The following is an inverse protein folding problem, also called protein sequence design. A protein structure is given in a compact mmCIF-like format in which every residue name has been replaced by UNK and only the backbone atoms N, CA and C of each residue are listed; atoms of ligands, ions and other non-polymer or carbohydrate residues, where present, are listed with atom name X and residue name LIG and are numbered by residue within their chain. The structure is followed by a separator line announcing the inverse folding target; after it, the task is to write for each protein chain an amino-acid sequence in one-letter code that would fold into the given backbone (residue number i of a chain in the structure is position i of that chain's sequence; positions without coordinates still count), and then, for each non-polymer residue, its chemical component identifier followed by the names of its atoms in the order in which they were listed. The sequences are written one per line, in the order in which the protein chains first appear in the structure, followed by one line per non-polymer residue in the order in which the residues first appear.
data_IF_350144479383
#
_entry.id   IF_350144479383
#
_cell.length_a   1.000
_cell.length_b   1.000
_cell.length_c   1.000
_cell.angle_alpha   90.00
_cell.angle_beta   90.00
_cell.angle_gamma   90.00
#
_symmetry.space_group_name_H-M   'P 1'
#
loop_
_entity.id
_entity.type
_entity.pdbx_description
1 polymer ?
#
# COMPACT_ATOMS: atom_id res chain seq x y z
N UNK A 1 -37.37 11.70 -20.54
CA UNK A 1 -37.02 11.37 -18.90
C UNK A 1 -35.34 11.74 -19.69
N UNK A 2 -34.84 12.83 -19.64
CA UNK A 2 -33.43 12.91 -20.22
C UNK A 2 -32.24 12.48 -19.00
N UNK A 3 -32.34 11.68 -19.09
CA UNK A 3 -30.96 10.64 -18.13
C UNK A 3 -29.75 11.52 -18.49
N UNK A 4 -29.71 12.38 -18.42
CA UNK A 4 -27.94 13.55 -18.58
C UNK A 4 -27.39 12.63 -17.87
N UNK A 5 -26.32 11.62 -17.98
CA UNK A 5 -24.90 10.68 -17.71
C UNK A 5 -24.48 12.29 -16.87
N UNK A 6 -24.32 12.24 -15.90
CA UNK A 6 -23.70 13.74 -14.58
C UNK A 6 -22.16 12.72 -14.83
N UNK A 7 -20.86 13.40 -15.21
CA UNK A 7 -19.62 13.51 -16.08
C UNK A 7 -18.80 13.77 -14.69
N UNK A 8 -18.20 13.49 -14.05
CA UNK A 8 -17.54 14.00 -12.95
C UNK A 8 -16.16 13.99 -12.78
N UNK A 9 -15.48 14.97 -12.92
CA UNK A 9 -14.00 15.82 -13.02
C UNK A 9 -13.06 14.68 -11.42
N UNK A 10 -12.24 13.42 -12.22
CA UNK A 10 -11.25 12.84 -11.10
C UNK A 10 -10.14 13.81 -10.75
N UNK A 11 -9.91 15.38 -11.07
CA UNK A 11 -8.89 15.99 -10.66
C UNK A 11 -9.43 16.70 -8.95
N UNK A 12 -10.64 17.63 -9.11
CA UNK A 12 -11.63 18.50 -8.49
C UNK A 12 -13.34 18.11 -7.97
N UNK A 13 -13.09 16.82 -8.30
CA UNK A 13 -14.95 16.48 -8.09
C UNK A 13 -15.98 17.47 -8.71
N UNK A 14 -16.01 18.04 -9.60
CA UNK A 14 -16.99 18.86 -9.84
C UNK A 14 -17.37 18.26 -11.19
N UNK A 15 -18.54 18.53 -11.78
CA UNK A 15 -19.04 18.29 -13.19
C UNK A 15 -18.84 18.76 -14.00
N UNK A 16 -18.04 18.09 -14.84
CA UNK A 16 -18.15 18.15 -16.48
C UNK A 16 -18.84 18.22 -17.22
N UNK A 17 -18.80 19.97 -17.88
CA UNK A 17 -19.23 20.24 -18.76
C UNK A 17 -18.94 19.53 -20.26
N UNK A 18 -20.11 19.32 -21.21
CA UNK A 18 -20.02 18.86 -22.78
C UNK A 18 -19.64 20.42 -23.29
N UNK A 19 -18.71 20.38 -24.04
CA UNK A 19 -18.17 21.22 -25.46
C UNK A 19 -18.38 20.24 -26.45
N UNK A 20 -19.36 20.14 -27.24
CA UNK A 20 -20.07 19.56 -28.36
C UNK A 20 -19.37 20.17 -29.22
N UNK A 21 -18.88 21.28 -29.61
CA UNK A 21 -18.05 21.67 -30.81
C UNK A 21 -16.73 20.82 -30.82
N UNK A 22 -15.85 20.44 -29.79
CA UNK A 22 -14.52 20.02 -29.48
C UNK A 22 -14.61 19.00 -28.97
N UNK A 23 -15.45 18.19 -29.08
CA UNK A 23 -16.23 16.99 -28.46
C UNK A 23 -15.14 16.59 -27.80
N UNK A 24 -14.80 17.30 -26.41
CA UNK A 24 -14.39 16.96 -24.87
C UNK A 24 -15.32 18.05 -24.14
N UNK A 25 -15.29 17.24 -22.73
CA UNK A 25 -15.70 17.79 -21.54
C UNK A 25 -14.77 18.18 -20.52
N UNK A 26 -15.07 19.24 -20.32
CA UNK A 26 -14.39 20.78 -19.67
C UNK A 26 -14.98 21.18 -17.97
N UNK A 27 -13.90 20.79 -17.19
CA UNK A 27 -14.23 21.37 -15.91
C UNK A 27 -14.02 22.80 -15.74
N UNK A 28 -15.35 23.51 -15.52
CA UNK A 28 -15.40 24.89 -14.92
C UNK A 28 -14.17 25.10 -13.80
N UNK A 29 -13.90 24.30 -13.24
CA UNK A 29 -13.23 24.60 -11.62
C UNK A 29 -11.87 24.47 -12.12
N UNK A 30 -11.30 23.46 -12.53
CA UNK A 30 -9.98 23.33 -12.45
C UNK A 30 -9.57 23.52 -14.05
N UNK A 31 -10.57 23.59 -14.75
CA UNK A 31 -9.77 23.71 -16.22
C UNK A 31 -9.32 22.72 -16.89
N UNK A 32 -9.32 21.28 -16.27
CA UNK A 32 -8.90 20.03 -17.40
C UNK A 32 -9.87 19.94 -18.29
N UNK A 33 -9.81 20.06 -18.98
CA UNK A 33 -10.12 18.94 -20.44
C UNK A 33 -9.93 17.07 -21.02
N UNK A 34 -11.27 16.62 -21.38
CA UNK A 34 -11.16 15.15 -21.60
C UNK A 34 -11.42 15.05 -22.66
N UNK A 35 -11.23 14.04 -23.56
CA UNK A 35 -11.99 13.65 -24.75
C UNK A 35 -13.14 12.93 -24.33
N UNK A 36 -14.11 12.97 -25.07
CA UNK A 36 -15.44 12.47 -24.29
C UNK A 36 -15.53 10.67 -25.27
N UNK A 37 -14.34 10.56 -26.06
CA UNK A 37 -13.98 9.02 -26.53
C UNK A 37 -13.50 9.00 -25.51
N UNK A 38 -12.55 9.03 -24.36
CA UNK A 38 -12.16 8.64 -23.37
C UNK A 38 -13.21 7.90 -21.67
N UNK A 39 -13.83 8.88 -21.52
CA UNK A 39 -15.13 9.27 -21.15
C UNK A 39 -16.01 7.64 -21.15
N UNK A 40 -16.33 7.52 -22.42
CA UNK A 40 -17.47 7.14 -22.79
C UNK A 40 -16.96 6.04 -23.77
N UNK A 41 -15.87 5.23 -23.36
CA UNK A 41 -15.00 3.94 -24.21
C UNK A 41 -15.64 2.96 -23.30
N UNK A 42 -16.57 2.03 -24.03
CA UNK A 42 -17.62 0.63 -23.81
C UNK A 42 -16.04 -0.03 -22.91
N UNK A 43 -14.70 0.21 -23.61
CA UNK A 43 -13.67 -1.00 -23.03
C UNK A 43 -13.09 -0.36 -22.02
N UNK A 44 -12.91 0.82 -21.51
CA UNK A 44 -12.54 1.06 -20.29
C UNK A 44 -12.15 0.31 -19.42
N UNK A 45 -13.00 -0.51 -18.65
CA UNK A 45 -12.65 -1.59 -17.55
C UNK A 45 -12.01 -2.59 -18.40
N UNK A 46 -12.08 -3.21 -19.73
CA UNK A 46 -11.36 -4.17 -20.25
C UNK A 46 -9.85 -3.62 -20.38
N UNK A 47 -9.55 -2.67 -20.89
CA UNK A 47 -8.15 -1.71 -21.21
C UNK A 47 -7.10 -1.65 -19.47
N UNK A 48 -8.34 -1.28 -18.44
CA UNK A 48 -7.54 -0.92 -17.09
C UNK A 48 -7.45 -2.73 -16.32
N UNK A 49 -7.91 -3.62 -16.75
CA UNK A 49 -7.43 -5.00 -16.18
C UNK A 49 -6.41 -5.64 -16.89
N UNK A 50 -6.29 -5.40 -18.52
CA UNK A 50 -4.77 -5.37 -19.25
C UNK A 50 -3.72 -4.73 -18.81
N UNK A 51 -3.85 -3.51 -18.97
CA UNK A 51 -2.81 -2.74 -18.61
C UNK A 51 -2.37 -3.35 -16.74
N UNK A 52 -2.88 -3.36 -16.25
CA UNK A 52 -3.34 -3.72 -14.61
C UNK A 52 -2.46 -5.02 -14.98
N UNK A 53 -2.60 -6.31 -15.35
CA UNK A 53 -2.37 -7.39 -15.72
C UNK A 53 -0.82 -7.42 -16.20
N UNK A 54 -0.56 -6.68 -17.00
CA UNK A 54 0.83 -6.48 -17.57
C UNK A 54 1.66 -5.44 -16.80
N UNK A 55 1.26 -5.01 -15.97
CA UNK A 55 2.03 -4.40 -15.28
C UNK A 55 2.17 -2.24 -15.54
N UNK A 56 1.55 -1.91 -16.40
CA UNK A 56 1.53 -0.78 -16.79
C UNK A 56 0.41 0.05 -15.71
N UNK A 57 1.20 -0.02 -14.40
CA UNK A 57 -0.18 0.57 -13.47
C UNK A 57 -0.54 2.34 -13.67
N UNK A 58 0.67 3.26 -14.71
CA UNK A 58 0.14 4.40 -14.90
C UNK A 58 -1.39 4.58 -15.97
N UNK A 59 -0.60 3.49 -16.68
CA UNK A 59 -2.14 3.43 -18.27
C UNK A 59 -3.35 2.93 -17.12
N UNK A 60 -2.93 1.57 -16.55
CA UNK A 60 -4.64 1.54 -15.66
C UNK A 60 -5.32 1.97 -14.64
N UNK A 61 -4.33 2.99 -14.04
CA UNK A 61 -4.90 4.30 -13.46
C UNK A 61 -5.66 5.39 -13.94
N UNK A 62 -5.25 5.28 -15.01
CA UNK A 62 -6.08 6.77 -16.22
C UNK A 62 -7.16 5.92 -16.54
N UNK A 63 -7.69 4.68 -16.72
CA UNK A 63 -8.59 3.80 -17.53
C UNK A 63 -9.46 4.27 -15.92
N UNK A 64 -8.61 3.86 -15.21
CA UNK A 64 -9.86 3.05 -13.58
C UNK A 64 -10.97 4.80 -13.30
N UNK A 65 -9.90 6.08 -14.03
CA UNK A 65 -10.28 6.99 -13.44
C UNK A 65 -11.29 7.54 -14.37
N UNK A 66 -11.10 7.21 -15.30
CA UNK A 66 -12.28 6.89 -16.53
C UNK A 66 -13.77 6.31 -16.34
N UNK A 67 -13.77 5.32 -15.59
CA UNK A 67 -14.80 4.68 -15.19
C UNK A 67 -15.42 5.41 -13.90
N UNK A 68 -14.36 5.94 -13.17
CA UNK A 68 -14.54 7.00 -12.15
C UNK A 68 -15.40 8.14 -12.43
N UNK A 69 -15.56 8.51 -13.85
CA UNK A 69 -15.82 9.70 -14.14
C UNK A 69 -17.41 9.84 -14.37
N UNK A 70 -17.58 8.28 -15.00
CA UNK A 70 -19.78 8.04 -14.96
C UNK A 70 -19.86 7.46 -13.62
N UNK A 71 -19.26 6.74 -13.30
CA UNK A 71 -19.48 5.82 -11.82
C UNK A 71 -18.34 6.30 -10.77
N UNK A 72 -18.95 7.06 -10.04
CA UNK A 72 -17.69 7.48 -8.85
C UNK A 72 -17.32 6.57 -7.86
N UNK A 73 -18.62 5.29 -7.41
CA UNK A 73 -18.43 4.36 -6.83
C UNK A 73 -18.09 3.16 -7.31
N UNK A 74 -17.50 3.11 -8.45
CA UNK A 74 -17.33 1.75 -8.74
C UNK A 74 -15.98 1.07 -8.25
N UNK A 75 -16.96 -0.10 -7.69
CA UNK A 75 -15.51 -0.68 -6.63
C UNK A 75 -14.57 -1.22 -7.53
N UNK A 76 -14.79 -1.80 -8.60
CA UNK A 76 -13.52 -2.27 -9.25
C UNK A 76 -12.49 -1.47 -9.94
N UNK A 77 -12.74 -0.08 -9.91
CA UNK A 77 -12.33 0.94 -10.42
C UNK A 77 -11.53 1.91 -8.76
N UNK A 78 -12.11 1.77 -7.64
CA UNK A 78 -11.67 2.21 -6.49
C UNK A 78 -10.61 1.30 -6.15
N UNK A 79 -10.47 -0.04 -6.46
CA UNK A 79 -9.87 -1.15 -6.07
C UNK A 79 -8.67 -0.97 -6.65
N UNK A 80 -8.70 -0.81 -8.07
CA UNK A 80 -7.90 -0.82 -9.30
C UNK A 80 -7.02 0.27 -8.84
N UNK A 81 -6.95 1.33 -8.80
CA UNK A 81 -6.54 2.73 -8.02
C UNK A 81 -5.48 2.12 -7.00
N UNK A 82 -6.08 1.69 -5.86
CA UNK A 82 -5.16 1.40 -4.85
C UNK A 82 -4.18 0.18 -5.35
N UNK A 83 -4.43 -0.89 -6.28
CA UNK A 83 -3.05 -1.42 -6.75
C UNK A 83 -2.33 -1.19 -7.41
N UNK A 84 -2.69 0.31 -8.15
CA UNK A 84 -1.97 0.94 -9.37
C UNK A 84 -1.04 1.85 -8.39
N UNK A 85 -1.23 2.25 -7.37
CA UNK A 85 -0.71 3.06 -6.26
C UNK A 85 0.73 2.01 -5.59
N UNK A 86 -0.32 1.00 -5.69
CA UNK A 86 0.66 0.30 -4.67
C UNK A 86 2.04 -0.33 -5.85
N UNK A 87 1.55 -0.57 -6.86
CA UNK A 87 2.60 -1.02 -7.90
C UNK A 87 2.15 -2.74 -7.90
N UNK A 88 0.82 -2.95 -7.87
CA UNK A 88 0.60 -4.76 -7.52
C UNK A 88 -0.40 -5.15 -8.85
N UNK A 89 -0.50 -6.04 -8.96
CA UNK A 89 -0.96 -6.70 -9.98
C UNK A 89 -2.80 -7.25 -9.14
N UNK A 90 -2.36 -7.48 -8.09
CA UNK A 90 -3.69 -7.95 -6.82
C UNK A 90 -2.72 -7.92 -6.05
N UNK A 91 -3.72 -8.04 -4.33
CA UNK A 91 -3.64 -7.85 -3.16
C UNK A 91 -2.54 -9.43 -3.07
N UNK A 92 -2.28 -10.04 -3.36
CA UNK A 92 -1.47 -11.35 -2.90
C UNK A 92 0.03 -10.90 -3.92
N UNK A 93 0.36 -9.95 -4.79
CA UNK A 93 1.49 -9.46 -5.13
C UNK A 93 1.98 -8.55 -4.02
N UNK A 94 1.31 -8.69 -3.17
CA UNK A 94 1.76 -7.25 -1.79
C UNK A 94 3.76 -7.59 -1.26
N UNK A 95 4.32 -6.36 -1.88
CA UNK A 95 5.28 -6.94 -1.47
C UNK A 95 5.49 -7.48 0.06
N UNK A 96 7.28 -7.21 0.19
CA UNK A 96 7.49 -7.10 1.78
C UNK A 96 7.48 -5.67 2.28
N UNK A 97 6.88 -5.05 3.45
CA UNK A 97 6.88 -4.08 4.07
C UNK A 97 7.64 -2.68 3.65
N UNK A 98 9.56 -3.74 3.65
CA UNK A 98 10.57 -3.05 3.67
C UNK A 98 10.85 -2.53 1.92
N UNK A 99 9.81 -2.40 1.39
CA UNK A 99 10.36 -2.55 -0.74
C UNK A 99 9.41 -1.18 -0.94
N UNK A 100 8.21 -1.10 -0.03
CA UNK A 100 7.57 0.14 -0.14
C UNK A 100 8.08 1.59 0.18
N UNK A 101 8.47 2.95 -0.49
CA UNK A 101 9.15 4.05 -0.10
C UNK A 101 7.60 4.99 0.55
N UNK A 102 8.16 5.40 1.30
CA UNK A 102 6.84 6.68 2.10
C UNK A 102 6.19 7.36 0.88
N UNK A 103 6.22 7.66 -0.03
CA UNK A 103 5.97 8.04 -1.14
C UNK A 103 4.69 7.20 -1.77
N UNK A 104 5.15 6.00 -1.60
CA UNK A 104 4.21 4.76 -2.48
C UNK A 104 3.17 4.34 -1.06
N UNK A 105 3.08 4.69 0.20
CA UNK A 105 2.76 4.05 1.28
C UNK A 105 1.67 5.57 1.28
N UNK A 106 1.99 6.81 1.22
CA UNK A 106 1.16 7.78 1.30
C UNK A 106 0.13 7.66 0.40
N UNK A 107 0.77 7.18 -1.17
CA UNK A 107 -0.26 7.40 -2.08
C UNK A 107 -1.26 6.18 -2.42
N UNK A 108 -0.95 5.04 -1.88
CA UNK A 108 -1.77 3.91 -1.35
C UNK A 108 -2.91 4.29 -0.21
N UNK A 109 -2.58 4.49 0.42
CA UNK A 109 -3.23 5.47 1.63
C UNK A 109 -4.38 6.32 1.22
N UNK A 110 -4.08 7.44 0.30
CA UNK A 110 -5.09 8.63 -0.02
C UNK A 110 -5.79 7.79 -1.11
N UNK A 111 -5.39 6.47 -1.73
CA UNK A 111 -6.66 5.99 -2.91
C UNK A 111 -7.69 4.94 -2.19
N UNK A 112 -7.06 4.44 -0.89
CA UNK A 112 -7.53 3.87 0.14
C UNK A 112 -8.86 4.25 0.84
N UNK A 113 -8.50 5.90 1.30
CA UNK A 113 -9.16 6.50 1.88
C UNK A 113 -10.33 7.37 0.72
N UNK A 114 -10.09 7.79 0.03
CA UNK A 114 -10.95 7.92 -0.97
C UNK A 114 -11.89 7.05 -1.45
N UNK A 115 -11.53 5.78 -1.62
CA UNK A 115 -12.51 4.33 -1.95
C UNK A 115 -13.55 4.42 -0.79
N UNK A 116 -12.75 4.49 0.35
CA UNK A 116 -13.19 4.31 1.31
C UNK A 116 -15.10 5.35 1.69
N UNK A 117 -14.51 6.78 1.25
CA UNK A 117 -15.07 7.74 0.90
C UNK A 117 -16.04 7.89 -0.15
N UNK A 118 -15.83 6.94 -1.28
CA UNK A 118 -16.81 6.94 -2.26
C UNK A 118 -17.49 5.87 -2.54
N UNK A 119 -17.17 4.68 -2.12
CA UNK A 119 -17.85 3.28 -2.24
C UNK A 119 -19.31 3.28 -1.44
N UNK A 120 -20.23 2.23 -1.63
CA UNK A 120 -21.48 2.23 -0.97
C UNK A 120 -21.40 1.22 0.33
N UNK A 121 -21.68 1.56 0.84
CA UNK A 121 -22.08 1.24 2.14
C UNK A 121 -21.04 -0.24 2.76
N UNK A 122 -21.51 -1.45 1.82
CA UNK A 122 -21.61 -3.04 1.72
C UNK A 122 -19.52 -3.31 1.40
N UNK A 123 -19.15 -1.90 0.66
CA UNK A 123 -18.04 -2.22 0.31
C UNK A 123 -16.62 -1.13 1.31
N UNK A 124 -17.35 -0.14 2.19
CA UNK A 124 -16.52 0.26 3.08
C UNK A 124 -15.42 0.13 3.72
N UNK A 125 -15.74 -1.54 4.42
CA UNK A 125 -15.19 -2.58 5.04
C UNK A 125 -13.83 -2.72 3.99
N UNK A 126 -13.91 -3.09 2.97
CA UNK A 126 -12.72 -3.52 2.14
C UNK A 126 -11.78 -2.05 1.99
N UNK A 127 -12.16 -0.84 1.76
CA UNK A 127 -11.16 0.29 1.72
C UNK A 127 -10.47 0.18 3.21
N UNK A 128 -11.34 0.30 4.29
CA UNK A 128 -10.88 -0.01 5.74
C UNK A 128 -9.40 -1.02 5.80
N UNK A 129 -10.09 -2.05 5.22
CA UNK A 129 -9.12 -3.13 5.48
C UNK A 129 -8.03 -3.13 4.95
N UNK A 130 -7.97 -2.34 3.42
CA UNK A 130 -6.70 -1.54 3.17
C UNK A 130 -6.12 -0.57 3.80
N UNK A 131 -6.60 0.45 4.38
CA UNK A 131 -5.87 1.28 5.21
C UNK A 131 -5.26 0.61 6.30
N UNK A 132 -6.08 -0.35 6.96
CA UNK A 132 -5.61 -1.27 7.64
C UNK A 132 -3.93 -1.97 7.81
N UNK A 133 -3.70 -2.34 6.14
CA UNK A 133 -2.79 -2.87 5.55
C UNK A 133 -1.95 -1.96 5.50
N UNK A 134 -1.97 -0.82 4.97
CA UNK A 134 -0.74 0.13 4.79
C UNK A 134 -0.47 0.33 5.79
N UNK A 135 -1.36 0.83 7.10
CA UNK A 135 -0.83 0.84 8.79
C UNK A 135 0.07 0.09 9.40
N UNK A 136 -0.14 -1.05 8.99
CA UNK A 136 0.54 -2.13 9.54
C UNK A 136 1.86 -2.23 8.74
N UNK A 137 2.21 -1.80 7.32
CA UNK A 137 3.45 -1.85 6.67
C UNK A 137 4.22 -0.62 7.25
N UNK A 138 3.68 0.97 7.61
CA UNK A 138 4.44 1.37 8.40
C UNK A 138 4.68 1.01 9.71
N UNK A 139 3.80 0.82 10.10
CA UNK A 139 4.12 -0.29 12.18
C UNK A 139 5.17 -1.13 11.50
N UNK A 140 5.11 -1.76 10.68
CA UNK A 140 6.76 -2.21 10.43
C UNK A 140 7.94 -2.54 10.11
N UNK A 141 7.75 -1.07 8.88
CA UNK A 141 9.16 -0.68 8.60
C UNK A 141 10.00 0.34 9.95
N UNK A 142 8.99 0.90 10.63
CA UNK A 142 9.23 1.84 11.73
C UNK A 142 9.72 0.67 12.79
N UNK A 143 9.66 -0.38 12.86
CA UNK A 143 10.12 -1.37 14.15
C UNK A 143 11.35 -2.16 13.49
N UNK A 144 11.31 -2.13 12.07
CA UNK A 144 12.64 -2.58 11.49
C UNK A 144 13.69 -1.86 11.45
N UNK A 145 13.79 -0.43 11.59
CA UNK A 145 14.39 0.45 11.57
C UNK A 145 14.75 0.54 12.80
N UNK A 146 14.03 0.78 14.00
CA UNK A 146 14.69 0.34 15.62
C UNK A 146 15.38 -0.66 15.75
N UNK A 147 14.99 -1.81 15.28
CA UNK A 147 15.73 -3.22 15.78
C UNK A 147 17.26 -3.03 14.66
N UNK A 148 17.16 -2.66 13.12
CA UNK A 148 18.53 -2.64 12.93
C UNK A 148 19.87 -2.62 13.66
N UNK A 149 19.80 -1.04 14.18
CA UNK A 149 20.58 -0.70 14.70
C UNK A 149 21.11 -1.76 15.86
N UNK A 150 20.30 -1.87 16.65
CA UNK A 150 20.21 -2.48 17.93
C UNK A 150 21.33 -4.42 17.51
N UNK A 151 20.23 -4.72 16.65
CA UNK A 151 20.35 -6.10 15.79
C UNK A 151 22.22 -5.87 15.30
N UNK A 152 22.64 -5.34 14.76
CA UNK A 152 23.97 -4.68 14.07
C UNK A 152 25.21 -5.06 15.04
N UNK A 153 24.83 -3.77 16.21
CA UNK A 153 25.60 -3.77 17.08
C UNK A 153 25.90 -5.25 18.04
N UNK A 154 24.40 -5.65 18.30
CA UNK A 154 24.66 -6.92 19.20
C UNK A 154 25.40 -8.14 18.18
N UNK A 155 25.45 -8.42 17.03
CA UNK A 155 26.33 -9.38 15.91
C UNK A 155 27.56 -8.55 15.64
N UNK A 156 27.86 -7.65 16.01
CA UNK A 156 29.08 -7.38 16.38
C UNK A 156 29.70 -7.48 17.73
N UNK A 157 29.39 -7.33 18.52
CA UNK A 157 29.93 -7.94 20.17
C UNK A 157 29.96 -9.49 20.15
N UNK A 158 28.54 -9.72 19.63
CA UNK A 158 28.70 -11.71 19.80
C UNK A 158 29.94 -12.24 18.25
N UNK A 159 30.19 -11.27 17.65
CA UNK A 159 31.63 -11.92 16.81
C UNK A 159 32.82 -12.08 17.47
N UNK A 160 32.85 -10.95 17.73
CA UNK A 160 34.13 -10.44 19.34
C UNK A 160 34.05 -11.70 20.52
N UNK A 161 33.16 -11.90 20.66
CA UNK A 161 33.01 -13.10 21.97
C UNK A 161 33.52 -14.35 20.93
N UNK A 162 33.02 -14.81 20.56
CA UNK A 162 33.45 -15.91 19.46
C UNK A 162 34.78 -16.00 19.24
N UNK A 163 35.37 -14.97 18.70
CA UNK A 163 36.94 -14.43 18.83
C UNK A 163 37.94 -14.66 19.68
N UNK A 164 37.17 -14.29 20.74
CA UNK A 164 37.50 -14.95 21.99
C UNK A 164 37.65 -16.21 22.71
N UNK A 165 36.73 -16.73 22.28
CA UNK A 165 36.31 -18.03 22.89
C UNK A 165 37.22 -18.98 21.48
N UNK A 166 37.27 -18.75 20.86
CA UNK A 166 38.23 -19.88 19.49
C UNK A 166 40.10 -19.35 20.26
N UNK A 167 40.79 -18.00 19.84
CA UNK A 167 42.04 -17.82 20.42
C UNK A 167 42.57 -18.21 21.64
N UNK A 168 41.88 -17.76 23.06
CA UNK A 168 42.14 -18.59 24.01
C UNK A 168 43.32 -17.18 24.34
N UNK A 169 42.48 -16.30 24.15
CA UNK A 169 43.37 -14.77 24.09
C UNK A 169 42.71 -14.62 25.36
N UNK A 170 42.94 -14.44 26.96
CA UNK A 170 42.57 -14.07 27.91
C UNK A 170 43.37 -12.53 28.63
N UNK A 171 43.78 -11.67 27.62
CA UNK A 171 44.10 -10.68 27.79
C UNK A 171 43.09 -9.36 27.53
N UNK A 172 42.82 -7.85 28.60
CA UNK A 172 42.80 -8.28 30.11
C UNK A 172 41.43 -8.86 30.48
N UNK A 173 41.35 -10.06 30.73
CA UNK A 173 39.95 -10.12 31.58
C UNK A 173 39.22 -9.23 31.20
N UNK A 174 39.11 -8.01 31.81
CA UNK A 174 38.15 -6.51 32.07
C UNK A 174 37.40 -6.53 30.47
N UNK A 175 38.00 -6.89 29.49
CA UNK A 175 37.58 -6.56 27.96
C UNK A 175 36.79 -7.98 27.68
N UNK A 176 36.84 -9.16 27.92
CA UNK A 176 35.96 -10.10 27.96
C UNK A 176 34.49 -10.01 28.43
N UNK A 177 34.85 -9.43 29.73
CA UNK A 177 33.92 -9.58 30.78
C UNK A 177 32.70 -8.48 30.28
N UNK A 178 32.84 -7.42 30.08
CA UNK A 178 32.44 -6.12 29.53
C UNK A 178 32.06 -6.34 28.40
N UNK A 179 32.16 -7.34 27.12
CA UNK A 179 31.93 -7.58 26.13
C UNK A 179 30.97 -8.29 26.65
N UNK A 180 30.94 -9.56 27.22
CA UNK A 180 29.50 -10.56 27.74
C UNK A 180 28.58 -9.72 28.50
N UNK A 181 28.62 -8.51 29.06
CA UNK A 181 27.90 -7.92 29.79
C UNK A 181 26.76 -6.94 28.81
N UNK A 182 27.63 -6.62 27.81
CA UNK A 182 27.34 -5.44 26.85
C UNK A 182 26.22 -6.38 25.82
N UNK A 183 26.92 -7.84 25.26
CA UNK A 183 25.95 -8.28 24.71
C UNK A 183 24.54 -8.88 25.55
N UNK A 184 24.51 -9.25 26.91
CA UNK A 184 23.32 -9.60 27.07
C UNK A 184 22.50 -8.17 27.42
N UNK A 185 23.04 -7.43 27.87
CA UNK A 185 21.79 -6.05 28.09
C UNK A 185 21.69 -5.97 26.56
N UNK A 186 22.34 -6.14 25.03
CA UNK A 186 21.86 -5.61 23.68
C UNK A 186 20.81 -6.99 23.32
N UNK A 187 21.06 -8.35 23.91
CA UNK A 187 20.17 -9.16 23.80
C UNK A 187 18.46 -8.90 24.57
N UNK A 188 18.66 -8.15 25.70
CA UNK A 188 17.61 -7.51 26.35
C UNK A 188 16.53 -6.59 26.17
N UNK A 189 17.56 -5.89 25.09
CA UNK A 189 16.84 -4.77 24.47
C UNK A 189 16.28 -5.15 23.33
N UNK A 190 16.90 -6.62 22.62
CA UNK A 190 16.75 -6.88 21.28
C UNK A 190 15.18 -7.62 21.34
N UNK A 191 15.20 -8.15 22.32
CA UNK A 191 13.99 -9.46 22.53
C UNK A 191 12.84 -8.94 22.06
N UNK A 192 12.26 -7.86 23.15
CA UNK A 192 10.98 -7.14 23.42
C UNK A 192 10.82 -6.36 22.18
N UNK A 193 11.89 -5.94 20.75
CA UNK A 193 11.47 -5.28 19.74
C UNK A 193 11.30 -6.21 18.94
N UNK A 194 11.56 -7.37 19.06
CA UNK A 194 11.79 -8.92 17.35
C UNK A 194 10.16 -9.45 18.22
N UNK A 195 10.02 -9.53 19.42
CA UNK A 195 8.38 -10.16 20.44
C UNK A 195 7.43 -8.97 19.09
N UNK A 196 8.13 -8.34 19.49
CA UNK A 196 6.53 -6.72 18.98
C UNK A 196 6.67 -6.84 17.42
N UNK A 197 7.26 -7.25 16.61
CA UNK A 197 8.28 -7.26 14.76
C UNK A 197 6.60 -8.32 14.65
N UNK A 198 7.45 -9.28 15.56
CA UNK A 198 6.46 -10.94 15.49
C UNK A 198 5.05 -10.13 15.68
N UNK A 199 4.90 -9.53 16.24
CA UNK A 199 2.92 -9.64 16.40
C UNK A 199 2.82 -8.79 15.60
N UNK A 200 3.34 -7.54 14.86
CA UNK A 200 2.95 -6.45 13.78
C UNK A 200 2.73 -7.72 11.96
N UNK A 201 3.90 -8.81 12.33
CA UNK A 201 3.63 -9.50 11.25
C UNK A 201 2.39 -10.82 11.35
N UNK A 202 1.90 -10.76 12.52
CA UNK A 202 1.08 -11.76 12.46
C UNK A 202 -0.37 -10.91 12.19
N UNK A 203 -0.40 -9.68 12.71
CA UNK A 203 -1.75 -9.08 12.70
C UNK A 203 -1.74 -8.04 11.03
N UNK A 204 -0.64 -8.81 10.54
CA UNK A 204 -0.35 -8.26 9.02
C UNK A 204 -1.06 -9.33 8.52
N UNK A 205 -0.41 -10.63 8.71
CA UNK A 205 -0.88 -11.62 7.88
C UNK A 205 -2.38 -12.29 7.86
N UNK A 206 -2.85 -11.78 9.58
CA UNK A 206 -4.83 -11.69 9.55
C UNK A 206 -5.11 -10.46 8.47
N UNK A 207 -4.76 -9.19 8.38
CA UNK A 207 -5.32 -8.64 7.49
C UNK A 207 -5.21 -8.64 6.16
N UNK A 208 -4.16 -9.41 5.31
CA UNK A 208 -3.53 -9.64 4.16
C UNK A 208 -5.23 -11.02 3.81
N UNK A 209 -5.25 -11.94 4.94
CA UNK A 209 -5.90 -13.08 4.77
C UNK A 209 -7.70 -12.29 4.64
N UNK A 210 -7.89 -11.20 5.33
CA UNK A 210 -9.42 -10.64 5.52
C UNK A 210 -8.98 -9.65 4.27
N UNK A 211 -8.66 -9.52 3.66
CA UNK A 211 -8.67 -8.75 2.12
C UNK A 211 -9.01 -10.02 1.22
N UNK A 212 -8.21 -11.01 1.60
CA UNK A 212 -8.53 -11.95 0.16
C UNK A 212 -9.79 -12.32 0.64
N UNK A 213 -10.12 -13.11 1.76
CA UNK A 213 -11.68 -13.14 1.94
C UNK A 213 -12.57 -13.00 1.81
N UNK A 214 -12.40 -11.32 1.97
CA UNK A 214 -13.41 -10.23 1.39
C UNK A 214 -13.46 -10.51 -0.37
N UNK A 215 -12.47 -10.54 -1.26
CA UNK A 215 -12.29 -10.76 -2.44
C UNK A 215 -13.32 -11.94 -3.17
N UNK A 216 -12.89 -13.02 -2.53
CA UNK A 216 -13.06 -14.24 -2.93
C UNK A 216 -14.91 -14.36 -2.29
N UNK A 217 -15.78 -13.66 -0.92
CA UNK A 217 -16.77 -13.72 -0.85
C UNK A 217 -17.50 -12.51 -2.13
N UNK A 218 -17.36 -11.74 -2.78
CA UNK A 218 -17.74 -10.74 -3.75
C UNK A 218 -17.63 -11.23 -4.86
N UNK A 219 -16.71 -12.34 -5.12
CA UNK A 219 -16.73 -13.28 -6.62
C UNK A 219 -17.73 -14.00 -6.59
N UNK A 220 -18.57 -14.39 -5.35
CA UNK A 220 -19.51 -15.55 -5.50
C UNK A 220 -20.91 -14.75 -5.10
N UNK A 221 -21.13 -13.53 -5.39
CA UNK A 221 -22.26 -12.71 -5.10
C UNK A 221 -22.76 -11.85 -6.57
#
# INVERSE_FOLDING_TARGET
MDNSIKVICTQCGAELLPDKENKIYRCTHCGVAYGSSVIFDRDAASKARKSLAIGEFNDADIWYKCILMTCSYDFEALRGRILCAGKWKSFNDVEDPSALSTVRIKNVRERAEEGKLRAWEKDKEFFSLCIKLINTFELLWKKETEIKPVKQKWEHYKRYQDIFAEYNVYEPLLSYSATQSTAKDLDRKLKPLIEERDKIKKDLFKVRKAITDFENNRGKS
#
